data_IF_331911552941
#
_entry.id   IF_331911552941
#
_cell.length_a   1.000
_cell.length_b   1.000
_cell.length_c   1.000
_cell.angle_alpha   90.00
_cell.angle_beta   90.00
_cell.angle_gamma   90.00
#
_symmetry.space_group_name_H-M   'P 1'
#
loop_
_entity.id
_entity.type
_entity.pdbx_description
1 polymer ?
#
# COMPACT_ATOMS: atom_id res chain seq x y z
N UNK A 1 -4.82 -3.34 2.94
CA UNK A 1 -4.33 -2.11 2.79
C UNK A 1 -3.07 -2.74 1.54
N UNK A 2 -3.13 -1.94 -0.18
CA UNK A 2 -2.31 -2.73 -0.86
C UNK A 2 -1.36 -0.79 -1.02
N UNK A 3 0.01 -2.09 -0.88
CA UNK A 3 1.07 -0.70 -1.13
C UNK A 3 1.86 -1.38 -2.07
N UNK A 4 2.31 0.10 -3.08
CA UNK A 4 3.12 -0.64 -4.05
C UNK A 4 3.94 0.67 -4.64
N UNK A 5 5.43 0.19 -4.92
CA UNK A 5 6.18 1.45 -5.76
C UNK A 5 5.88 1.47 -7.46
N UNK A 6 5.60 2.68 -8.31
CA UNK A 6 5.33 2.77 -9.50
C UNK A 6 6.58 2.41 -10.28
N UNK A 7 7.37 2.74 -9.92
CA UNK A 7 8.48 2.17 -10.59
C UNK A 7 9.07 0.83 -10.41
N UNK A 8 8.86 -0.23 -10.00
CA UNK A 8 8.99 -1.35 -9.67
C UNK A 8 9.14 -1.89 -11.18
N UNK A 9 10.36 -2.36 -11.41
CA UNK A 9 10.72 -3.33 -12.79
C UNK A 9 11.16 -4.82 -12.63
N UNK A 10 10.68 -5.07 -11.64
CA UNK A 10 10.84 -6.63 -10.67
C UNK A 10 9.29 -7.52 -10.76
N UNK A 11 8.55 -6.29 -9.82
CA UNK A 11 6.79 -6.92 -10.12
C UNK A 11 6.31 -5.38 -10.11
N UNK A 12 6.02 -5.51 -11.30
CA UNK A 12 5.38 -4.47 -12.15
C UNK A 12 4.34 -4.04 -11.38
N UNK A 13 3.60 -2.48 -11.31
CA UNK A 13 2.61 -1.93 -10.96
C UNK A 13 1.20 -2.37 -11.31
N UNK A 14 1.74 -3.25 -12.78
CA UNK A 14 0.37 -3.54 -13.86
C UNK A 14 -0.24 -5.02 -12.86
N UNK A 15 0.39 -5.18 -11.84
CA UNK A 15 -0.18 -6.43 -11.21
C UNK A 15 -0.87 -6.14 -10.29
N UNK A 16 -0.84 -4.55 -9.10
CA UNK A 16 -1.54 -3.96 -8.44
C UNK A 16 -2.69 -3.30 -9.40
N UNK A 17 -2.77 -3.26 -10.55
CA UNK A 17 -3.71 -2.60 -10.98
C UNK A 17 -4.42 -3.54 -11.78
N UNK A 18 -4.14 -4.93 -11.90
CA UNK A 18 -5.07 -6.13 -12.51
C UNK A 18 -6.32 -6.33 -10.96
N UNK A 19 -5.27 -6.35 -9.58
CA UNK A 19 -6.03 -6.89 -8.15
C UNK A 19 -7.02 -5.46 -8.05
N UNK A 20 -6.61 -4.24 -8.04
CA UNK A 20 -7.97 -3.05 -8.37
C UNK A 20 -8.86 -3.44 -8.52
N UNK A 21 -8.54 -3.57 -10.50
CA UNK A 21 -9.88 -3.89 -11.25
C UNK A 21 -10.72 -4.80 -11.14
N UNK A 22 -10.19 -6.31 -10.34
CA UNK A 22 -11.12 -7.37 -9.76
C UNK A 22 -11.63 -6.75 -8.69
N UNK A 23 -10.89 -5.87 -7.76
CA UNK A 23 -11.66 -5.91 -6.35
C UNK A 23 -12.65 -4.54 -6.19
N UNK A 24 -12.66 -3.65 -7.77
CA UNK A 24 -13.88 -2.91 -7.77
C UNK A 24 -15.21 -3.71 -8.45
N UNK A 25 -14.50 -4.47 -9.39
CA UNK A 25 -15.30 -5.25 -9.93
C UNK A 25 -16.27 -6.17 -9.05
N UNK A 26 -16.09 -6.68 -7.95
CA UNK A 26 -16.63 -7.35 -6.92
C UNK A 26 -16.91 -6.72 -5.63
N UNK A 27 -17.04 -5.28 -5.77
CA UNK A 27 -17.67 -4.27 -5.31
C UNK A 27 -16.98 -4.38 -3.69
N UNK A 28 -15.47 -4.82 -3.56
CA UNK A 28 -15.05 -4.68 -2.70
C UNK A 28 -13.50 -3.58 -2.33
N UNK A 29 -14.26 -3.30 -1.52
CA UNK A 29 -13.48 -2.09 -0.11
C UNK A 29 -12.31 -2.07 -0.18
N UNK A 30 -11.03 -1.26 -0.62
CA UNK A 30 -10.02 -1.60 -0.15
C UNK A 30 -8.99 -0.01 0.31
N UNK A 31 -7.98 -0.41 1.06
CA UNK A 31 -6.95 1.24 1.20
C UNK A 31 -5.73 0.88 0.53
N UNK A 32 -5.62 1.57 -0.28
CA UNK A 32 -4.56 1.74 -1.25
C UNK A 32 -3.36 2.61 -1.01
N UNK A 33 -1.50 2.93 -1.16
CA UNK A 33 -1.09 3.80 -1.19
C UNK A 33 0.08 3.48 -2.07
N UNK A 34 0.36 4.03 -2.67
CA UNK A 34 1.14 4.23 -4.00
C UNK A 34 2.21 5.45 -3.84
N UNK A 35 3.75 4.64 -4.27
CA UNK A 35 5.16 5.41 -4.10
C UNK A 35 5.29 6.10 -5.48
N UNK A 36 5.32 7.04 -6.56
CA UNK A 36 6.09 7.12 -7.11
C UNK A 36 7.45 7.36 -7.43
N UNK A 37 8.23 6.70 -8.29
CA UNK A 37 9.38 7.00 -8.41
C UNK A 37 10.29 5.63 -7.74
N UNK A 38 9.33 5.09 -7.03
CA UNK A 38 9.74 3.68 -5.32
C UNK A 38 10.17 2.55 -6.75
N UNK A 39 11.06 2.01 -6.73
CA UNK A 39 11.42 0.40 -7.56
C UNK A 39 10.26 -0.61 -6.81
N UNK A 40 10.97 -1.70 -6.61
CA UNK A 40 10.76 -2.92 -5.60
C UNK A 40 10.81 -2.59 -3.46
N UNK A 41 11.92 -1.44 -3.95
CA UNK A 41 12.18 -0.83 -2.26
C UNK A 41 11.46 0.38 -2.33
N UNK A 42 11.18 0.74 -0.91
CA UNK A 42 10.70 1.98 -0.94
C UNK A 42 11.94 2.29 -0.32
N UNK A 43 12.62 3.26 -0.51
CA UNK A 43 13.62 3.55 0.00
C UNK A 43 13.84 5.26 -0.11
N UNK A 44 14.75 5.51 1.15
CA UNK A 44 15.43 6.60 1.32
C UNK A 44 14.09 7.36 2.91
N UNK A 45 14.85 8.07 3.36
CA UNK A 45 14.37 8.75 5.41
C UNK A 45 13.16 8.99 5.35
N UNK A 46 12.18 9.75 4.17
CA UNK A 46 11.00 10.31 4.10
C UNK A 46 10.10 9.05 3.97
N UNK A 47 10.08 8.71 2.61
CA UNK A 47 9.48 7.23 2.09
C UNK A 47 9.36 5.77 3.44
N UNK A 48 10.35 5.96 3.61
CA UNK A 48 10.58 4.62 4.41
C UNK A 48 9.72 5.38 5.87
N UNK A 49 9.67 6.70 6.35
CA UNK A 49 8.52 6.95 7.58
C UNK A 49 7.27 7.11 7.34
N UNK A 50 7.12 7.27 6.21
CA UNK A 50 5.63 7.34 5.26
C UNK A 50 5.34 5.58 5.62
N UNK A 51 6.02 4.86 4.64
CA UNK A 51 5.29 3.28 4.53
C UNK A 51 5.10 3.18 5.92
N UNK A 52 6.23 3.06 6.61
CA UNK A 52 6.02 2.18 7.95
C UNK A 52 4.99 3.13 8.76
N UNK A 53 4.69 4.84 9.17
CA UNK A 53 3.73 5.20 9.55
C UNK A 53 2.05 4.35 8.98
N UNK A 54 2.09 4.54 7.66
CA UNK A 54 0.72 3.66 6.96
C UNK A 54 0.14 2.62 7.61
N UNK A 55 1.41 1.78 7.51
CA UNK A 55 1.43 0.26 8.08
C UNK A 55 0.92 0.67 9.37
N UNK A 56 1.50 1.19 10.08
CA UNK A 56 1.16 1.56 12.07
C UNK A 56 -0.37 1.86 11.76
N UNK A 57 -0.56 2.84 10.91
CA UNK A 57 -1.79 3.69 10.96
C UNK A 57 -2.98 2.88 10.52
N UNK A 58 -2.63 1.90 9.63
CA UNK A 58 -3.52 1.02 9.50
C UNK A 58 -3.90 -0.32 10.55
N UNK A 59 -2.88 -0.94 11.31
CA UNK A 59 -3.26 -1.71 12.25
C UNK A 59 -4.03 -1.06 13.37
N UNK A 60 -3.50 -0.06 13.77
CA UNK A 60 -4.28 0.97 14.83
C UNK A 60 -5.41 0.66 14.35
N UNK A 61 -6.02 1.24 12.99
CA UNK A 61 -7.12 1.34 12.21
C UNK A 61 -8.32 0.46 12.72
N UNK A 62 -7.60 -0.89 11.95
CA UNK A 62 -8.62 -2.15 11.66
C UNK A 62 -8.27 -3.54 12.70
N UNK A 63 -6.74 -3.17 13.73
CA UNK A 63 -7.22 -4.58 15.11
C UNK A 63 -6.38 -3.87 16.22
N UNK A 64 -6.32 -2.64 16.48
CA UNK A 64 -5.74 -2.07 17.15
C UNK A 64 -7.32 -2.06 18.69
N UNK A 65 -6.87 -2.74 19.58
CA UNK A 65 -8.09 -2.94 20.94
C UNK A 65 -8.32 -1.69 20.97
N UNK A 66 -9.52 -1.39 21.43
CA UNK A 66 -9.80 0.47 21.70
C UNK A 66 -9.39 0.80 22.98
N UNK A 67 -8.57 1.48 23.17
CA UNK A 67 -7.61 1.67 24.59
C UNK A 67 -9.32 2.12 25.42
N UNK A 68 -8.92 1.33 26.59
CA UNK A 68 -10.04 1.44 27.85
C UNK A 68 -10.45 3.03 27.97
#
# INVERSE_FOLDING_TARGET
>A
LLIHGMADDNVLFTNSTRLIDTLVNRNIRFDLMTYPGAKHGISGPAPQRHVFGTIEAFFRKNIGTPSP
#
